data_IF_623641195490
#
_entry.id   IF_623641195490
#
_cell.length_a   1.000
_cell.length_b   1.000
_cell.length_c   1.000
_cell.angle_alpha   90.00
_cell.angle_beta   90.00
_cell.angle_gamma   90.00
#
_symmetry.space_group_name_H-M   'P 1'
#
loop_
_entity.id
_entity.type
_entity.pdbx_description
1 polymer ?
#
# COMPACT_ATOMS: atom_id res chain seq x y z
N UNK A 1 -1.40 -13.20 25.90
CA UNK A 1 0.13 -12.49 26.57
C UNK A 1 0.69 -12.49 24.86
N UNK A 2 0.84 -10.91 24.32
CA UNK A 2 1.47 -10.81 23.26
C UNK A 2 2.92 -10.81 23.45
N UNK A 3 3.29 -12.30 23.02
CA UNK A 3 4.67 -12.46 23.16
C UNK A 3 5.06 -11.62 21.53
N UNK A 4 5.71 -10.52 21.79
CA UNK A 4 6.23 -9.62 20.34
C UNK A 4 7.65 -10.46 20.17
N UNK A 5 7.79 -11.20 18.92
CA UNK A 5 8.99 -12.02 18.54
C UNK A 5 10.16 -10.94 18.39
N UNK A 6 10.04 -9.35 18.96
CA UNK A 6 10.75 -8.47 18.43
C UNK A 6 11.19 -7.41 19.37
N UNK A 7 12.77 -7.93 19.67
CA UNK A 7 12.93 -7.26 21.23
C UNK A 7 13.24 -5.47 20.85
N UNK A 8 12.58 -5.44 19.72
CA UNK A 8 12.94 -3.81 18.76
C UNK A 8 12.33 -3.64 17.92
N UNK A 9 11.96 -2.11 17.53
CA UNK A 9 11.21 -1.50 16.17
C UNK A 9 11.90 -2.16 15.01
N UNK A 10 13.63 -1.86 15.48
CA UNK A 10 14.80 -2.00 14.87
C UNK A 10 14.48 -3.13 14.31
N UNK A 11 14.35 -4.55 15.09
CA UNK A 11 14.25 -5.67 14.97
C UNK A 11 13.15 -6.54 13.95
N UNK A 12 11.77 -5.42 14.48
CA UNK A 12 11.02 -6.10 13.61
C UNK A 12 10.85 -5.33 11.94
N UNK A 13 11.47 -4.29 12.01
CA UNK A 13 11.82 -3.78 10.44
C UNK A 13 12.81 -4.46 9.45
N UNK A 14 13.65 -5.03 10.34
CA UNK A 14 14.83 -5.85 10.00
C UNK A 14 14.96 -7.38 9.72
N UNK A 15 13.81 -7.83 10.68
CA UNK A 15 13.92 -8.94 10.71
C UNK A 15 14.86 -10.05 10.76
N UNK A 16 15.94 -10.01 11.06
CA UNK A 16 16.79 -10.63 11.05
C UNK A 16 17.54 -10.60 9.65
N UNK A 17 17.15 -9.79 8.77
CA UNK A 17 17.64 -9.59 7.26
C UNK A 17 16.58 -10.38 6.74
N UNK A 18 15.40 -10.68 7.39
CA UNK A 18 14.65 -11.37 6.18
C UNK A 18 12.83 -10.15 6.16
N UNK A 19 13.60 -8.94 6.85
CA UNK A 19 12.05 -7.74 6.29
C UNK A 19 12.11 -7.29 5.12
N UNK A 20 13.47 -7.15 4.69
CA UNK A 20 13.70 -7.03 3.14
C UNK A 20 12.59 -7.03 1.98
N UNK A 21 12.28 -8.45 2.31
CA UNK A 21 11.69 -9.17 1.46
C UNK A 21 10.05 -8.95 1.71
N UNK A 22 9.85 -8.95 3.05
CA UNK A 22 8.46 -8.44 3.64
C UNK A 22 8.00 -7.32 3.33
N UNK A 23 8.70 -6.66 3.53
CA UNK A 23 8.85 -4.67 3.42
C UNK A 23 8.38 -4.67 1.37
N UNK A 24 9.45 -5.36 0.49
CA UNK A 24 9.27 -5.00 -0.55
C UNK A 24 8.30 -5.57 -0.81
N UNK A 25 7.30 -6.67 -0.56
CA UNK A 25 6.60 -7.27 -0.95
C UNK A 25 5.33 -6.46 -0.82
N UNK A 26 5.52 -5.97 0.18
CA UNK A 26 3.85 -5.15 1.15
C UNK A 26 4.05 -3.97 0.08
N UNK A 27 5.37 -2.98 0.40
CA UNK A 27 4.89 -1.69 -1.02
C UNK A 27 5.02 -1.84 -2.02
N UNK A 28 5.16 -2.95 -2.91
CA UNK A 28 4.51 -3.01 -4.33
C UNK A 28 2.62 -3.49 -3.82
N UNK A 29 2.62 -4.40 -3.34
CA UNK A 29 0.88 -4.67 -3.04
C UNK A 29 0.21 -2.81 -2.83
N UNK A 30 0.79 -1.96 -1.97
CA UNK A 30 0.11 -0.99 -1.54
C UNK A 30 0.13 -0.20 -2.55
N UNK A 31 1.41 -0.14 -3.43
CA UNK A 31 1.46 0.55 -5.21
C UNK A 31 0.35 0.56 -5.42
N UNK A 32 0.33 -0.97 -5.84
CA UNK A 32 -0.94 -1.49 -6.61
C UNK A 32 -1.93 -0.88 -6.42
N UNK A 33 -2.76 -0.93 -5.31
CA UNK A 33 -3.78 -0.87 -4.72
C UNK A 33 -3.87 0.60 -4.49
N UNK A 34 -2.74 1.74 -4.49
CA UNK A 34 -3.00 3.28 -4.81
C UNK A 34 -3.20 3.46 -6.30
N UNK A 35 -2.26 2.42 -7.15
CA UNK A 35 -2.46 3.16 -8.06
C UNK A 35 -3.88 2.41 -9.38
N UNK A 36 -4.63 1.56 -8.64
CA UNK A 36 -5.87 1.22 -8.77
C UNK A 36 -6.97 2.14 -8.40
N UNK A 37 -6.40 2.39 -6.85
CA UNK A 37 -7.88 3.99 -7.00
C UNK A 37 -7.37 5.11 -7.40
N UNK A 38 -6.23 5.60 -7.72
CA UNK A 38 -5.95 7.09 -8.45
C UNK A 38 -6.71 6.27 -10.35
N UNK A 39 -6.47 5.68 -10.37
CA UNK A 39 -6.98 5.24 -12.01
C UNK A 39 -8.44 5.33 -11.81
N UNK A 40 -9.11 4.67 -11.33
CA UNK A 40 -10.79 4.53 -10.47
C UNK A 40 -11.04 5.68 -10.12
N UNK A 41 -10.68 6.83 -9.57
CA UNK A 41 -11.03 8.15 -9.48
C UNK A 41 -10.75 9.18 -10.64
N UNK A 42 -9.95 8.79 -11.26
CA UNK A 42 -9.21 9.80 -12.36
C UNK A 42 -10.37 9.73 -13.63
N UNK A 43 -10.83 7.96 -13.83
CA UNK A 43 -12.10 7.60 -14.29
C UNK A 43 -13.37 7.92 -14.20
N UNK A 44 -13.45 7.60 -12.99
CA UNK A 44 -15.08 8.65 -11.96
C UNK A 44 -14.67 10.10 -12.64
N UNK A 45 -13.88 10.68 -12.75
CA UNK A 45 -13.80 12.26 -12.51
C UNK A 45 -14.37 12.47 -13.68
N UNK A 46 -13.75 11.70 -15.16
CA UNK A 46 -13.96 12.26 -16.57
C UNK A 46 -15.37 11.79 -16.51
N UNK A 47 -16.20 10.75 -15.73
CA UNK A 47 -17.55 10.37 -16.38
C UNK A 47 -18.55 11.53 -15.71
N UNK A 48 -18.02 11.92 -14.73
CA UNK A 48 -18.85 13.31 -14.15
C UNK A 48 -18.24 14.50 -14.78
N UNK A 49 -17.23 14.67 -14.96
CA UNK A 49 -17.25 15.85 -16.06
C UNK A 49 -17.86 15.76 -17.47
N UNK A 50 -17.92 14.49 -18.14
CA UNK A 50 -18.89 14.08 -19.02
C UNK A 50 -20.32 14.60 -18.96
N UNK A 51 -20.87 14.12 -17.69
CA UNK A 51 -22.92 14.04 -17.03
C UNK A 51 -22.80 15.31 -16.92
N UNK A 52 -21.81 16.64 -16.41
CA UNK A 52 -22.01 17.71 -16.13
C UNK A 52 -22.06 18.64 -17.44
N UNK A 53 -21.71 18.37 -18.28
CA UNK A 53 -21.05 19.08 -19.85
C UNK A 53 -22.15 18.63 -21.25
N UNK A 54 -23.62 17.94 -20.35
CA UNK A 54 -25.03 17.66 -21.29
C UNK A 54 -25.74 18.66 -20.84
#
# INVERSE_FOLDING_TARGET
>A
MFNFAFDSFSGFIVMDGHGVYVWSVFFIVIISLISMFVFYKNELKKLKKKHFNE
#
